data_IF_137680948859
#
_entry.id   IF_137680948859
#
_cell.length_a   1.000
_cell.length_b   1.000
_cell.length_c   1.000
_cell.angle_alpha   90.00
_cell.angle_beta   90.00
_cell.angle_gamma   90.00
#
_symmetry.space_group_name_H-M   'P 1'
#
loop_
_entity.id
_entity.type
_entity.pdbx_description
1 polymer ?
#
# COMPACT_ATOMS: atom_id res chain seq x y z
N UNK A 1 3.18 -12.66 21.71
CA UNK A 1 1.57 -12.03 21.15
C UNK A 1 0.52 -12.44 21.01
N UNK A 2 -0.60 -11.58 21.60
CA UNK A 2 -1.85 -12.54 21.78
C UNK A 2 -2.86 -12.39 20.85
N UNK A 3 -3.57 -13.53 20.96
CA UNK A 3 -4.25 -14.00 19.54
C UNK A 3 -5.50 -13.17 19.41
N UNK A 4 -5.78 -12.01 20.12
CA UNK A 4 -6.20 -10.76 19.71
C UNK A 4 -5.75 -9.89 18.71
N UNK A 5 -4.61 -10.22 18.94
CA UNK A 5 -3.37 -9.08 17.86
C UNK A 5 -3.25 -9.90 16.15
N UNK A 6 -3.59 -11.13 16.51
CA UNK A 6 -3.30 -11.36 15.32
C UNK A 6 -4.17 -11.67 14.58
N UNK A 7 -5.57 -11.89 15.38
CA UNK A 7 -6.86 -11.86 14.76
C UNK A 7 -7.35 -10.41 14.30
N UNK A 8 -6.92 -9.04 14.97
CA UNK A 8 -6.76 -7.73 14.12
C UNK A 8 -5.95 -7.72 13.26
N UNK A 9 -5.14 -8.31 13.06
CA UNK A 9 -4.31 -7.62 12.05
C UNK A 9 -4.82 -8.82 10.36
N UNK A 10 -5.23 -10.06 10.72
CA UNK A 10 -6.16 -10.36 9.69
C UNK A 10 -7.22 -9.99 9.59
N UNK A 11 -8.10 -9.60 10.59
CA UNK A 11 -9.20 -8.76 9.73
C UNK A 11 -8.79 -7.41 8.96
N UNK A 12 -7.73 -6.91 9.68
CA UNK A 12 -7.37 -5.78 8.52
C UNK A 12 -6.67 -5.84 6.84
N UNK A 13 -6.03 -7.03 6.85
CA UNK A 13 -5.68 -7.28 5.37
C UNK A 13 -6.97 -7.91 4.72
N UNK A 14 -8.07 -8.97 5.76
CA UNK A 14 -9.12 -8.97 4.52
C UNK A 14 -9.94 -8.05 4.45
N UNK A 15 -10.32 -6.83 4.92
CA UNK A 15 -10.87 -5.68 4.84
C UNK A 15 -10.71 -4.75 3.54
N UNK A 16 -9.64 -4.79 3.26
CA UNK A 16 -9.59 -4.09 1.64
C UNK A 16 -9.93 -5.06 0.59
N UNK A 17 -9.60 -6.55 0.71
CA UNK A 17 -10.15 -7.48 -0.19
C UNK A 17 -11.71 -7.75 -0.26
N UNK A 18 -12.85 -7.64 1.14
CA UNK A 18 -14.11 -7.53 1.08
C UNK A 18 -14.38 -6.41 0.69
N UNK A 19 -13.80 -4.88 0.64
CA UNK A 19 -14.20 -4.06 0.16
C UNK A 19 -14.06 -3.89 -1.51
N UNK A 20 -12.87 -4.36 -2.20
CA UNK A 20 -12.55 -4.67 -3.17
C UNK A 20 -13.92 -5.85 -3.78
N UNK A 21 -13.94 -7.00 -3.29
CA UNK A 21 -14.93 -7.86 -4.15
C UNK A 21 -16.49 -7.46 -3.87
N UNK A 22 -16.74 -6.25 -2.76
CA UNK A 22 -17.86 -5.85 -2.44
C UNK A 22 -18.27 -4.08 -3.28
N UNK A 23 -17.13 -3.54 -3.54
CA UNK A 23 -17.08 -2.53 -4.88
C UNK A 23 -17.12 -3.09 -6.43
N UNK A 24 -17.12 -4.53 -5.88
CA UNK A 24 -16.52 -5.31 -7.42
C UNK A 24 -18.08 -5.67 -7.89
N UNK A 25 -19.09 -6.10 -6.74
CA UNK A 25 -20.20 -6.28 -6.93
C UNK A 25 -21.39 -5.27 -7.25
N UNK A 26 -21.03 -4.65 -6.33
CA UNK A 26 -22.23 -3.13 -6.26
C UNK A 26 -21.90 -2.72 -8.45
N UNK A 27 -20.47 -2.66 -8.74
CA UNK A 27 -20.52 -2.58 -9.94
C UNK A 27 -21.16 -3.03 -10.85
N UNK A 28 -21.76 -3.99 -10.47
CA UNK A 28 -22.50 -5.43 -11.33
C UNK A 28 -23.79 -5.08 -11.41
N UNK A 29 -24.35 -3.93 -9.92
CA UNK A 29 -25.90 -3.76 -10.12
C UNK A 29 -26.15 -2.75 -11.27
N UNK A 30 -27.27 -2.53 -12.10
CA UNK A 30 -27.49 -1.99 -13.16
C UNK A 30 -27.65 -0.29 -12.61
N UNK A 31 -27.90 -0.09 -11.72
CA UNK A 31 -27.91 1.68 -11.22
C UNK A 31 -26.60 2.15 -10.87
N UNK A 32 -25.66 1.19 -10.73
CA UNK A 32 -24.39 1.70 -9.90
C UNK A 32 -23.48 1.93 -12.06
N UNK A 33 -23.82 1.06 -12.74
CA UNK A 33 -23.18 1.58 -14.17
C UNK A 33 -23.41 2.60 -14.94
N UNK A 34 -24.43 3.40 -14.37
CA UNK A 34 -24.59 4.68 -15.25
C UNK A 34 -24.01 5.73 -14.75
N UNK A 35 -23.31 5.43 -13.53
CA UNK A 35 -22.18 6.66 -12.75
C UNK A 35 -20.82 6.64 -13.97
N UNK A 36 -20.34 7.77 -14.27
CA UNK A 36 -19.09 8.30 -15.25
C UNK A 36 -17.66 7.53 -14.55
N UNK A 37 -17.10 7.13 -15.02
CA UNK A 37 -15.98 6.42 -14.86
C UNK A 37 -15.04 7.14 -14.06
N UNK A 38 -14.92 8.40 -13.53
CA UNK A 38 -13.72 9.40 -12.71
C UNK A 38 -14.80 9.46 -11.71
N UNK A 39 -15.99 9.30 -11.46
CA UNK A 39 -16.46 9.56 -10.01
C UNK A 39 -16.42 8.45 -9.21
N UNK A 40 -16.74 7.13 -9.98
CA UNK A 40 -16.30 5.71 -9.32
C UNK A 40 -14.75 5.63 -9.31
N UNK A 41 -14.45 5.99 -9.66
CA UNK A 41 -12.39 5.85 -9.08
C UNK A 41 -12.23 6.63 -8.18
N UNK A 42 -13.09 8.37 -8.05
CA UNK A 42 -13.52 8.72 -6.71
C UNK A 42 -13.43 8.45 -5.70
N UNK A 43 -14.35 8.03 -5.85
CA UNK A 43 -15.54 6.90 -4.59
C UNK A 43 -15.13 6.03 -4.12
N UNK A 44 -14.51 4.90 -5.18
CA UNK A 44 -13.21 3.90 -4.41
C UNK A 44 -12.19 4.38 -3.95
N UNK A 45 -11.80 5.53 -4.64
CA UNK A 45 -10.13 6.12 -4.17
C UNK A 45 -10.68 6.55 -2.22
N UNK A 46 -11.81 6.99 -2.00
CA UNK A 46 -11.99 7.52 -0.92
C UNK A 46 -12.49 6.69 0.02
N UNK A 47 -13.25 5.11 -0.38
CA UNK A 47 -13.14 4.67 0.37
C UNK A 47 -11.93 3.24 0.62
N UNK A 48 -10.95 3.18 -0.19
CA UNK A 48 -10.10 2.57 0.24
C UNK A 48 -9.31 3.74 0.90
N UNK A 49 -8.96 4.62 0.87
CA UNK A 49 -8.34 5.84 1.69
C UNK A 49 -8.91 5.99 2.99
N UNK A 50 -10.18 5.72 3.15
CA UNK A 50 -10.86 5.08 4.54
C UNK A 50 -10.37 4.11 5.43
N UNK A 51 -9.97 3.11 4.75
CA UNK A 51 -9.73 1.88 5.10
C UNK A 51 -8.10 1.82 5.44
N UNK A 52 -7.13 2.61 4.29
CA UNK A 52 -5.95 3.26 4.72
C UNK A 52 -5.61 3.38 5.98
N UNK A 53 -6.77 4.29 6.29
CA UNK A 53 -6.97 5.21 7.71
C UNK A 53 -6.86 4.10 9.13
N UNK A 54 -7.46 3.15 8.53
CA UNK A 54 -8.41 2.20 9.66
C UNK A 54 -7.32 1.41 9.67
N UNK A 55 -6.35 1.10 8.66
CA UNK A 55 -5.09 0.07 9.27
C UNK A 55 -3.58 0.80 9.53
N UNK A 56 -4.13 2.04 9.62
CA UNK A 56 -2.80 3.32 10.17
C UNK A 56 -3.13 2.58 12.19
N UNK A 57 -4.35 3.00 12.48
CA UNK A 57 -4.79 2.67 13.88
C UNK A 57 -4.22 1.32 14.56
N UNK A 58 -4.69 0.41 13.73
CA UNK A 58 -4.22 -1.28 13.90
C UNK A 58 -2.84 -1.46 14.05
N UNK A 59 -2.13 -0.59 13.75
CA UNK A 59 -0.30 -1.04 13.55
C UNK A 59 0.05 -1.13 15.23
N UNK A 60 1.32 -1.86 15.28
CA UNK A 60 1.54 -2.43 16.19
C UNK A 60 3.24 -1.20 15.87
N UNK A 61 3.68 -0.91 17.28
CA UNK A 61 4.69 -0.67 17.67
C UNK A 61 5.56 -1.33 17.91
N UNK A 62 7.04 -1.84 16.96
CA UNK A 62 7.88 -3.10 17.17
C UNK A 62 9.30 -2.29 16.93
N UNK A 63 9.81 -2.10 18.27
CA UNK A 63 11.23 -1.68 18.09
C UNK A 63 11.48 -0.01 17.39
N UNK A 64 10.96 0.07 17.29
CA UNK A 64 10.87 2.08 17.07
C UNK A 64 10.50 1.80 15.41
N UNK A 65 9.81 0.79 14.74
CA UNK A 65 9.22 0.64 13.27
C UNK A 65 7.80 0.25 13.62
N UNK A 66 6.85 1.15 12.75
CA UNK A 66 5.25 0.53 13.32
C UNK A 66 4.95 -0.03 11.77
N UNK A 67 4.93 -1.57 12.34
CA UNK A 67 4.41 -2.69 11.12
C UNK A 67 2.73 -2.35 10.87
N UNK A 68 2.78 -2.13 9.98
CA UNK A 68 1.00 -1.76 9.44
C UNK A 68 0.19 -2.36 8.04
N UNK A 69 -0.85 -2.61 7.93
CA UNK A 69 -1.48 -3.37 6.47
C UNK A 69 -1.73 -2.20 5.76
N UNK A 70 -1.36 -0.33 6.00
CA UNK A 70 -2.14 0.27 5.33
C UNK A 70 -1.58 0.01 3.47
N UNK A 71 -0.50 -0.05 3.03
CA UNK A 71 -0.16 -0.07 1.83
C UNK A 71 -1.06 -0.93 0.91
N UNK A 72 -1.93 -1.93 1.31
CA UNK A 72 -2.58 -3.04 1.05
C UNK A 72 -3.70 -2.20 0.18
N UNK A 73 -4.16 -1.21 0.99
CA UNK A 73 -5.61 -0.62 0.28
C UNK A 73 -5.51 0.57 -0.94
N UNK A 74 -4.11 0.91 -0.70
CA UNK A 74 -4.05 2.14 -2.09
C UNK A 74 -3.55 1.62 -2.84
N UNK A 75 -2.72 0.07 -2.90
CA UNK A 75 -2.22 -1.03 -3.74
C UNK A 75 -3.59 -1.51 -3.98
N UNK A 76 -4.51 -2.04 -3.68
CA UNK A 76 -5.63 -2.57 -4.03
C UNK A 76 -6.95 -1.62 -4.99
N UNK A 77 -6.86 -0.22 -4.31
CA UNK A 77 -7.61 0.88 -5.44
C UNK A 77 -6.94 1.30 -6.34
N UNK A 78 -5.68 1.05 -6.59
CA UNK A 78 -4.72 1.35 -8.21
C UNK A 78 -4.88 0.24 -8.89
N UNK A 79 -4.82 -1.13 -8.93
CA UNK A 79 -4.92 -1.84 -9.64
C UNK A 79 -6.28 -2.63 -9.36
N UNK A 80 -7.22 -2.45 -8.87
CA UNK A 80 -8.77 -2.80 -10.05
C UNK A 80 -9.71 -1.56 -9.99
N UNK A 81 -9.54 -0.55 -9.35
CA UNK A 81 -10.25 0.70 -9.99
C UNK A 81 -10.04 1.83 -10.66
N UNK A 82 -8.90 1.87 -10.60
CA UNK A 82 -7.90 2.59 -11.81
C UNK A 82 -7.13 3.25 -11.36
N UNK A 83 -5.79 3.73 -11.98
CA UNK A 83 -5.12 4.66 -11.42
C UNK A 83 -5.02 5.97 -10.67
N UNK A 84 -6.33 6.92 -11.06
CA UNK A 84 -6.71 7.95 -10.17
C UNK A 84 -6.68 7.42 -8.61
N UNK A 85 -7.72 6.45 -8.59
CA UNK A 85 -8.01 5.73 -6.96
C UNK A 85 -7.00 5.47 -6.32
N UNK A 86 -5.83 4.97 -7.28
CA UNK A 86 -4.82 3.93 -6.12
C UNK A 86 -4.03 5.69 -5.69
N UNK A 87 -3.93 6.67 -6.73
CA UNK A 87 -3.46 7.87 -6.19
C UNK A 87 -4.68 8.59 -5.23
N UNK A 88 -5.34 8.94 -5.12
CA UNK A 88 -6.34 9.23 -4.24
C UNK A 88 -6.04 8.98 -2.78
N UNK A 89 -6.41 7.09 -2.94
CA UNK A 89 -6.15 6.40 -1.63
C UNK A 89 -4.81 6.38 -0.99
N UNK A 90 -3.59 6.68 -1.72
CA UNK A 90 -2.70 6.55 -1.23
C UNK A 90 -2.29 7.84 -0.62
N UNK A 91 -2.58 9.30 -1.39
CA UNK A 91 -2.42 10.42 -0.84
C UNK A 91 -3.39 10.71 0.89
N UNK A 92 -4.38 9.98 0.87
CA UNK A 92 -5.47 10.14 1.69
C UNK A 92 -4.89 9.04 3.19
N UNK A 93 -4.06 8.21 2.71
CA UNK A 93 -3.31 6.92 3.88
C UNK A 93 -2.07 8.04 4.71
N UNK A 94 -1.41 8.61 3.23
CA UNK A 94 0.13 9.28 3.39
C UNK A 94 -0.34 10.21 4.48
N UNK A 95 -1.06 11.24 3.75
CA UNK A 95 -1.41 12.70 4.86
C UNK A 95 -2.03 12.40 6.20
N UNK A 96 -2.98 11.01 6.29
CA UNK A 96 -3.33 10.94 7.90
C UNK A 96 -2.01 10.53 8.32
N UNK A 97 -1.28 9.80 8.18
CA UNK A 97 0.22 9.33 8.28
C UNK A 97 0.79 10.94 9.43
N UNK A 98 1.03 11.10 8.55
CA UNK A 98 1.54 12.45 8.33
C UNK A 98 0.95 13.15 9.87
N UNK A 99 -0.38 13.59 10.04
CA UNK A 99 -1.13 14.09 11.01
C UNK A 99 -1.05 13.02 12.14
N UNK A 100 -1.38 11.70 12.05
CA UNK A 100 -1.45 10.72 13.22
C UNK A 100 -0.45 10.83 13.90
N UNK A 101 0.54 11.38 13.70
CA UNK A 101 1.66 11.43 14.79
C UNK A 101 1.78 12.53 15.80
N UNK A 102 1.00 13.67 14.91
CA UNK A 102 0.58 14.75 16.07
C UNK A 102 0.36 13.82 17.52
N UNK A 103 -0.38 12.90 17.61
CA UNK A 103 -1.10 11.58 18.67
C UNK A 103 -0.22 11.34 19.69
N UNK A 104 1.39 10.71 19.11
CA UNK A 104 2.56 10.40 20.07
C UNK A 104 2.61 9.08 19.12
N UNK A 105 2.65 8.63 18.02
CA UNK A 105 3.27 7.44 17.32
C UNK A 105 4.11 7.86 16.16
N UNK A 106 5.31 7.28 17.03
CA UNK A 106 6.86 6.98 16.81
C UNK A 106 7.41 7.90 15.73
N UNK A 107 8.00 9.18 15.50
CA UNK A 107 8.61 10.11 14.94
C UNK A 107 9.76 9.16 13.85
N UNK A 108 10.15 8.67 14.12
CA UNK A 108 11.57 8.24 13.34
C UNK A 108 10.95 7.33 12.08
N UNK A 109 9.75 6.55 12.01
CA UNK A 109 9.42 6.27 10.50
C UNK A 109 8.31 6.95 9.52
N UNK A 110 7.75 8.15 10.02
CA UNK A 110 7.12 9.25 9.91
C UNK A 110 7.32 9.27 8.04
N UNK A 111 7.96 10.28 7.62
CA UNK A 111 8.27 10.84 6.42
C UNK A 111 8.30 9.22 5.63
N UNK A 112 8.87 8.10 6.29
CA UNK A 112 9.39 6.59 5.25
C UNK A 112 7.79 6.29 5.15
N UNK A 113 6.97 5.90 6.09
CA UNK A 113 5.98 5.62 5.87
C UNK A 113 4.60 6.21 5.05
N UNK A 114 4.72 7.58 5.21
CA UNK A 114 3.90 8.29 4.72
C UNK A 114 3.99 8.40 3.22
N UNK A 115 5.75 8.74 2.68
CA UNK A 115 6.32 8.75 1.30
C UNK A 115 5.82 6.92 1.22
N UNK A 116 6.16 6.19 1.47
CA UNK A 116 6.08 4.85 1.56
C UNK A 116 4.37 4.53 0.85
N UNK A 117 3.45 5.29 1.32
CA UNK A 117 1.81 4.91 1.35
C UNK A 117 1.85 5.78 -0.34
N UNK A 118 2.52 7.07 -0.43
CA UNK A 118 2.01 7.46 -1.56
C UNK A 118 2.39 7.24 -2.87
N UNK A 119 3.86 6.50 -2.55
CA UNK A 119 4.73 6.09 -3.65
C UNK A 119 3.70 4.91 -4.40
N UNK A 120 3.53 3.69 -3.07
CA UNK A 120 2.61 2.27 -3.55
C UNK A 120 1.49 3.22 -4.10
N UNK A 121 0.61 3.73 -3.77
CA UNK A 121 -0.81 4.56 -4.82
C UNK A 121 -0.46 5.01 -6.45
N UNK A 122 1.17 5.92 -6.04
CA UNK A 122 1.02 6.26 -7.53
C UNK A 122 1.92 4.84 -8.13
N UNK A 123 2.44 4.07 -7.83
CA UNK A 123 2.73 3.16 -8.19
C UNK A 123 1.84 1.61 -8.71
N UNK A 124 0.87 1.36 -7.93
CA UNK A 124 -0.62 1.04 -8.30
C UNK A 124 -0.89 0.85 -9.49
N UNK A 125 -0.84 2.69 -9.89
CA UNK A 125 -2.02 3.32 -11.07
C UNK A 125 -0.91 3.30 -11.95
N UNK A 126 0.74 3.39 -12.08
CA UNK A 126 1.60 3.14 -13.01
C UNK A 126 0.89 1.24 -13.30
N UNK A 127 0.77 0.50 -12.31
CA UNK A 127 0.60 -1.25 -13.04
C UNK A 127 -0.38 -0.83 -13.66
N UNK A 128 -1.39 -0.63 -13.00
CA UNK A 128 -2.72 -0.34 -13.87
C UNK A 128 -2.48 -0.03 -15.45
N UNK A 129 -2.02 0.96 -15.61
CA UNK A 129 -2.08 1.70 -16.66
C UNK A 129 -1.13 0.81 -17.79
N UNK A 130 -0.08 0.37 -17.01
CA UNK A 130 0.77 -0.85 -17.97
C UNK A 130 0.01 -1.99 -18.44
N UNK A 131 -0.46 -2.93 -17.23
CA UNK A 131 -1.45 -3.98 -17.60
C UNK A 131 -2.45 -3.78 -18.28
N UNK A 132 -3.25 -2.25 -19.07
CA UNK A 132 -4.08 -2.45 -19.70
C UNK A 132 -3.78 -1.85 -20.53
N UNK A 133 -3.10 -0.75 -21.28
CA UNK A 133 -2.86 0.02 -22.30
C UNK A 133 -1.57 -0.50 -23.56
N UNK A 134 -0.74 -1.79 -22.69
CA UNK A 134 0.08 -2.75 -24.04
C UNK A 134 -0.60 -4.32 -23.79
N UNK A 135 -0.82 -4.32 -25.09
CA UNK A 135 -0.50 -6.02 -25.99
C UNK A 135 0.59 -6.44 -25.14
N UNK A 136 0.22 -7.50 -24.05
CA UNK A 136 1.53 -8.08 -23.31
C UNK A 136 2.35 -7.38 -22.92
N UNK A 137 2.65 -7.58 -21.34
CA UNK A 137 4.11 -6.83 -20.86
C UNK A 137 5.15 -7.90 -21.17
N UNK A 138 5.79 -7.69 -21.66
CA UNK A 138 6.75 -8.83 -21.88
C UNK A 138 7.18 -9.28 -20.18
N UNK A 139 7.02 -10.57 -19.86
CA UNK A 139 7.77 -11.45 -18.54
C UNK A 139 8.92 -10.19 -17.75
N UNK A 140 10.29 -9.95 -18.25
CA UNK A 140 11.36 -9.06 -17.88
C UNK A 140 10.80 -7.41 -17.23
N UNK A 141 9.62 -6.81 -18.02
CA UNK A 141 8.95 -5.58 -17.25
C UNK A 141 8.15 -5.82 -15.91
N UNK A 142 7.51 -7.09 -16.12
CA UNK A 142 6.51 -7.40 -15.09
C UNK A 142 7.69 -7.68 -13.58
N UNK A 143 8.41 -8.35 -14.34
CA UNK A 143 9.70 -8.47 -12.88
C UNK A 143 10.56 -7.25 -12.79
N UNK A 144 10.75 -6.04 -13.66
CA UNK A 144 10.96 -5.36 -13.26
C UNK A 144 10.16 -4.34 -12.60
N UNK A 145 9.57 -4.03 -12.96
CA UNK A 145 8.41 -3.46 -11.81
C UNK A 145 7.75 -4.16 -10.31
N UNK A 146 7.78 -5.21 -10.39
CA UNK A 146 8.17 -6.00 -9.09
C UNK A 146 9.37 -5.79 -8.18
N UNK A 147 10.19 -5.73 -9.20
CA UNK A 147 11.50 -5.43 -8.43
C UNK A 147 11.63 -3.69 -8.10
N UNK A 148 11.16 -2.75 -8.52
CA UNK A 148 11.11 -1.36 -8.36
C UNK A 148 10.00 -1.49 -6.97
N UNK A 149 9.11 -2.03 -6.84
CA UNK A 149 7.99 -2.08 -5.80
C UNK A 149 8.91 -2.79 -4.74
N UNK A 150 9.66 -3.52 -4.69
CA UNK A 150 10.24 -3.71 -3.49
C UNK A 150 11.34 -3.30 -3.34
N UNK A 151 11.79 -2.84 -3.89
CA UNK A 151 13.06 -1.31 -4.29
C UNK A 151 12.77 -0.65 -3.23
N UNK A 152 11.68 0.69 -3.62
CA UNK A 152 10.95 1.59 -3.21
C UNK A 152 10.12 1.32 -1.92
N UNK A 153 9.45 0.75 -2.00
CA UNK A 153 8.97 -0.10 -0.86
C UNK A 153 10.06 -0.63 0.57
N UNK A 154 11.24 -1.36 -0.23
CA UNK A 154 12.32 -1.18 1.06
C UNK A 154 13.11 -0.21 1.34
N UNK A 155 13.47 1.10 0.23
CA UNK A 155 14.01 2.30 0.26
C UNK A 155 12.88 2.97 1.33
N UNK A 156 11.72 3.05 1.26
CA UNK A 156 10.59 3.85 2.58
C UNK A 156 10.92 2.97 3.61
N UNK A 157 10.91 2.07 4.00
CA UNK A 157 11.43 1.26 5.24
C UNK A 157 12.56 1.02 5.99
N UNK A 158 13.80 1.72 5.18
CA UNK A 158 15.29 2.26 5.27
C UNK A 158 15.65 3.55 5.56
N UNK A 159 14.73 4.85 5.93
CA UNK A 159 15.69 5.69 6.58
C UNK A 159 16.87 5.33 7.09
N UNK A 160 18.08 6.20 7.03
CA UNK A 160 19.49 5.61 6.91
C UNK A 160 19.82 5.88 8.82
N UNK A 161 19.75 4.88 9.13
CA UNK A 161 20.63 4.89 10.83
C UNK A 161 20.24 3.16 11.46
N UNK A 162 19.64 2.43 10.34
CA UNK A 162 20.44 1.06 10.76
C UNK A 162 21.09 0.18 9.78
N UNK A 163 22.41 0.43 9.30
CA UNK A 163 23.25 -0.18 8.67
C UNK A 163 23.57 -1.04 10.05
N UNK A 164 22.89 -2.26 10.71
CA UNK A 164 23.21 -3.65 11.06
C UNK A 164 22.09 -4.28 11.29
N UNK A 165 21.41 -4.90 10.63
CA UNK A 165 20.85 -6.19 10.43
C UNK A 165 20.22 -6.77 9.16
N UNK A 166 20.35 -7.40 8.27
CA UNK A 166 20.21 -8.02 7.30
C UNK A 166 18.78 -8.58 7.65
N UNK A 167 18.05 -9.28 6.49
CA UNK A 167 17.38 -10.23 6.90
C UNK A 167 18.00 -11.21 5.78
N UNK A 168 17.86 -12.23 6.54
CA UNK A 168 18.72 -13.60 5.93
C UNK A 168 18.17 -14.51 5.07
N UNK A 169 18.32 -13.66 3.61
CA UNK A 169 18.44 -14.39 2.39
C UNK A 169 19.83 -14.16 2.30
N UNK A 170 20.06 -15.78 1.42
CA UNK A 170 21.26 -16.66 1.30
C UNK A 170 22.14 -15.78 0.34
N UNK A 171 22.33 -14.38 -0.57
CA UNK A 171 23.16 -14.18 -1.19
C UNK A 171 23.02 -12.89 -0.63
N UNK A 172 23.70 -12.70 0.78
CA UNK A 172 24.86 -11.72 1.17
C UNK A 172 26.20 -11.86 1.62
N UNK A 173 26.40 -13.64 1.19
CA UNK A 173 27.82 -14.41 1.71
C UNK A 173 29.29 -13.92 0.60
N UNK A 174 28.76 -13.29 -0.63
CA UNK A 174 29.81 -13.17 -1.36
C UNK A 174 30.47 -12.05 -1.70
N UNK A 175 30.21 -10.78 -0.56
CA UNK A 175 31.32 -9.81 -0.87
C UNK A 175 32.16 -9.36 0.48
N UNK A 176 33.49 -9.68 0.22
CA UNK A 176 34.50 -9.82 1.49
C UNK A 176 34.63 -8.16 1.23
N UNK A 177 34.40 -7.27 2.16
CA UNK A 177 34.80 -5.76 2.58
C UNK A 177 36.31 -5.66 2.82
N UNK A 178 37.18 -5.10 2.22
CA UNK A 178 37.94 -4.37 2.88
C UNK A 178 38.02 -3.78 4.54
#
# INVERSE_FOLDING_TARGET
MDALVVAQFAFATLLPVIACVGLTLLRRIRCIMRIPKIWWQIIAGLVFGLIAVYGTEVGIPTNGATMNVRDAAPLAAGLFFGGPAGIIAGLIGGIERWFAVLWGAGEFTRLACSLGTITAGVYAALLHKYLFDSRMPSWPMAMATGLVVEVLTCFSSSSPISTSRCAPSRWCKLVPCP
#
